data_IF_006585884217
#
_entry.id   IF_006585884217
#
_cell.length_a   1.000
_cell.length_b   1.000
_cell.length_c   1.000
_cell.angle_alpha   90.00
_cell.angle_beta   90.00
_cell.angle_gamma   90.00
#
_symmetry.space_group_name_H-M   'P 1'
#
loop_
_entity.id
_entity.type
_entity.pdbx_description
1 polymer ?
#
# COMPACT_ATOMS: atom_id res chain seq x y z
N UNK A 1 -26.02 13.23 7.40
CA UNK A 1 -24.33 12.95 7.63
C UNK A 1 -23.74 13.76 8.80
N UNK A 2 -24.80 14.88 9.21
CA UNK A 2 -23.93 15.47 10.82
C UNK A 2 -24.57 14.66 11.75
N UNK A 3 -25.60 13.73 11.33
CA UNK A 3 -26.14 13.38 12.74
C UNK A 3 -25.53 11.54 12.67
N UNK A 4 -24.55 11.55 12.48
CA UNK A 4 -23.33 10.14 11.93
C UNK A 4 -21.63 10.56 13.02
N UNK A 5 -21.56 11.75 13.26
CA UNK A 5 -20.26 12.89 13.32
C UNK A 5 -19.07 12.57 12.31
N UNK A 6 -19.81 12.26 11.07
CA UNK A 6 -18.90 12.19 9.89
C UNK A 6 -19.04 13.50 9.46
N UNK A 7 -17.42 13.81 8.72
CA UNK A 7 -17.18 14.78 8.56
C UNK A 7 -16.34 14.94 6.63
N UNK A 8 -17.07 15.24 5.50
CA UNK A 8 -17.13 15.60 4.43
C UNK A 8 -15.58 16.57 3.98
N UNK A 9 -14.25 15.64 4.38
CA UNK A 9 -12.73 16.24 4.43
C UNK A 9 -12.55 17.52 3.24
N UNK A 10 -12.87 16.59 2.27
CA UNK A 10 -12.92 18.05 0.39
C UNK A 10 -13.91 19.09 0.80
N UNK A 11 -14.75 19.50 1.72
CA UNK A 11 -15.50 20.66 1.99
C UNK A 11 -15.02 21.52 2.88
N UNK A 12 -14.06 21.10 3.75
CA UNK A 12 -13.00 21.99 4.88
C UNK A 12 -12.30 22.65 4.45
N UNK A 13 -11.58 22.06 3.25
CA UNK A 13 -10.67 23.12 2.46
C UNK A 13 -11.06 23.84 1.31
N UNK A 14 -10.36 25.16 1.68
CA UNK A 14 -10.87 25.60 0.31
C UNK A 14 -9.99 25.66 -0.96
N UNK A 15 -10.28 25.03 -1.87
CA UNK A 15 -9.46 24.96 -3.29
C UNK A 15 -10.71 25.86 -4.21
N UNK A 16 -9.40 25.87 -5.35
CA UNK A 16 -10.44 26.40 -6.35
C UNK A 16 -10.75 25.64 -7.21
N UNK A 17 -12.63 26.05 -7.95
CA UNK A 17 -13.10 24.90 -8.41
C UNK A 17 -12.52 24.11 -9.26
N UNK A 18 -12.18 24.45 -10.40
CA UNK A 18 -11.62 23.76 -11.50
C UNK A 18 -10.47 22.72 -11.02
N UNK A 19 -10.13 22.41 -9.42
CA UNK A 19 -9.21 21.17 -9.15
C UNK A 19 -10.02 21.07 -8.62
N UNK A 20 -11.45 20.93 -7.89
CA UNK A 20 -12.01 20.05 -6.91
C UNK A 20 -12.43 18.86 -7.68
N UNK A 21 -12.78 19.00 -9.07
CA UNK A 21 -13.74 17.64 -9.80
C UNK A 21 -12.63 15.94 -9.84
N UNK A 22 -12.88 15.03 -9.54
CA UNK A 22 -12.73 13.84 -9.01
C UNK A 22 -13.23 12.87 -10.42
N UNK A 23 -14.01 13.19 -10.99
CA UNK A 23 -14.65 12.67 -12.59
C UNK A 23 -14.63 13.60 -13.49
N UNK A 24 -14.60 12.94 -14.48
CA UNK A 24 -14.80 13.79 -16.48
C UNK A 24 -15.69 12.72 -16.72
N UNK A 25 -16.51 13.08 -17.55
CA UNK A 25 -17.53 12.16 -18.53
C UNK A 25 -16.78 11.71 -19.35
N UNK A 26 -17.17 10.45 -20.32
CA UNK A 26 -16.71 10.20 -21.34
C UNK A 26 -16.24 11.25 -22.54
N UNK A 27 -17.27 11.84 -23.03
CA UNK A 27 -17.31 13.05 -23.58
C UNK A 27 -16.03 13.97 -22.79
N UNK A 28 -15.54 14.25 -21.90
CA UNK A 28 -14.68 14.60 -21.21
C UNK A 28 -15.71 16.45 -20.94
N UNK A 29 -16.69 16.60 -21.39
CA UNK A 29 -17.56 18.08 -21.11
C UNK A 29 -18.11 18.40 -19.77
N UNK A 30 -18.63 16.90 -19.07
CA UNK A 30 -19.20 16.93 -17.74
C UNK A 30 -17.79 16.67 -16.84
N UNK A 31 -17.75 18.14 -15.41
CA UNK A 31 -16.41 16.99 -14.39
C UNK A 31 -17.21 17.35 -13.25
N UNK A 32 -17.75 16.32 -12.43
CA UNK A 32 -18.04 16.09 -11.09
C UNK A 32 -17.07 16.00 -10.00
N UNK A 33 -17.30 16.34 -8.63
CA UNK A 33 -16.72 15.51 -7.38
C UNK A 33 -18.01 14.49 -6.46
N UNK A 34 -17.26 13.27 -7.05
CA UNK A 34 -18.07 12.21 -6.40
C UNK A 34 -17.20 11.30 -5.48
N UNK A 35 -15.70 11.59 -5.49
CA UNK A 35 -15.02 10.81 -4.14
C UNK A 35 -14.90 12.05 -3.17
N UNK A 36 -15.12 11.55 -1.91
CA UNK A 36 -14.88 12.12 -0.91
C UNK A 36 -13.96 11.05 0.12
N UNK A 37 -13.36 11.63 1.17
CA UNK A 37 -12.72 11.37 1.98
C UNK A 37 -13.29 11.85 3.34
N UNK A 38 -13.76 10.80 3.61
CA UNK A 38 -14.75 11.20 5.47
C UNK A 38 -13.66 10.49 6.15
N UNK A 39 -14.62 11.38 8.21
CA UNK A 39 -13.35 10.93 9.14
C UNK A 39 -14.61 11.55 10.00
N UNK A 40 -14.47 10.63 11.36
CA UNK A 40 -14.62 11.09 12.50
C UNK A 40 -13.96 12.10 13.27
N UNK A 41 -12.70 12.08 13.04
CA UNK A 41 -11.58 12.79 13.52
C UNK A 41 -11.22 14.32 12.43
N UNK A 42 -11.90 14.62 12.31
CA UNK A 42 -11.47 16.38 11.74
C UNK A 42 -10.14 17.25 11.75
N UNK A 43 -9.87 17.02 13.17
CA UNK A 43 -8.43 17.88 13.52
C UNK A 43 -7.33 16.67 12.99
N UNK A 44 -7.13 15.83 12.35
CA UNK A 44 -6.25 14.94 11.88
C UNK A 44 -5.89 15.10 10.98
N UNK A 45 -6.66 15.93 9.55
CA UNK A 45 -6.41 16.44 8.26
C UNK A 45 -5.55 17.86 8.60
N UNK A 46 -5.01 17.62 7.90
CA UNK A 46 -4.01 19.31 7.48
C UNK A 46 -4.09 19.50 5.98
N UNK A 47 -4.81 18.48 5.05
CA UNK A 47 -5.31 19.07 3.71
C UNK A 47 -5.74 17.88 3.39
N UNK A 48 -7.03 17.89 2.52
CA UNK A 48 -7.57 17.14 0.74
C UNK A 48 -7.49 17.69 0.25
N UNK A 49 -6.57 17.28 -0.98
CA UNK A 49 -6.44 17.98 -2.59
C UNK A 49 -7.06 16.86 -3.68
N UNK A 50 -7.32 17.03 -4.72
CA UNK A 50 -7.25 16.06 -5.81
C UNK A 50 -5.95 16.26 -6.41
N UNK A 51 -5.19 15.40 -6.78
CA UNK A 51 -3.91 15.50 -7.68
C UNK A 51 -3.80 15.61 -9.19
N UNK A 52 -3.40 16.63 -9.66
CA UNK A 52 -3.75 16.98 -10.94
C UNK A 52 -2.63 16.37 -12.39
N UNK A 53 -1.20 16.38 -11.03
CA UNK A 53 0.15 15.70 -11.89
C UNK A 53 0.07 14.16 -12.29
N UNK A 54 -0.79 13.66 -11.43
CA UNK A 54 -0.95 12.06 -11.11
C UNK A 54 -2.11 11.76 -12.80
N UNK A 55 -0.90 11.09 -14.15
CA UNK A 55 -2.06 10.92 -15.01
C UNK A 55 -2.47 9.05 -14.92
N UNK A 56 -3.77 8.72 -14.16
CA UNK A 56 -3.89 7.65 -14.26
C UNK A 56 -4.44 6.98 -15.26
N UNK A 57 -5.07 7.70 -15.90
CA UNK A 57 -5.37 7.55 -17.57
C UNK A 57 -7.18 6.66 -17.34
N UNK A 58 -7.77 7.01 -16.04
CA UNK A 58 -8.69 6.81 -16.00
C UNK A 58 -9.94 8.17 -16.06
N UNK A 59 -10.73 8.11 -15.98
CA UNK A 59 -11.90 9.53 -15.88
C UNK A 59 -11.68 9.89 -14.41
N UNK A 60 -11.67 9.22 -13.83
CA UNK A 60 -10.91 9.28 -11.97
C UNK A 60 -9.98 10.33 -12.18
N UNK A 61 -9.88 11.15 -10.93
CA UNK A 61 -8.42 11.68 -10.51
C UNK A 61 -8.44 11.57 -9.29
N UNK A 62 -7.00 11.15 -9.09
CA UNK A 62 -6.67 11.05 -7.35
C UNK A 62 -6.71 11.93 -6.27
N UNK A 63 -7.37 11.55 -5.04
CA UNK A 63 -8.14 12.30 -3.76
C UNK A 63 -6.99 12.17 -2.86
N UNK A 64 -6.43 12.74 -2.55
CA UNK A 64 -4.94 12.65 -1.45
C UNK A 64 -5.78 13.25 0.09
N UNK A 65 -5.49 12.51 0.80
CA UNK A 65 -5.73 13.38 2.41
C UNK A 65 -4.21 13.62 3.09
N UNK A 66 -3.99 14.32 3.62
CA UNK A 66 -2.64 14.92 4.59
C UNK A 66 -3.49 14.39 6.05
N UNK A 67 -2.58 13.63 6.67
CA UNK A 67 -3.17 13.44 8.04
C UNK A 67 -1.88 13.87 8.89
N UNK A 68 -1.75 13.99 9.88
CA UNK A 68 -1.27 14.61 11.27
C UNK A 68 -1.13 13.66 12.01
N UNK A 69 -0.63 12.69 11.95
CA UNK A 69 -0.68 11.34 12.96
C UNK A 69 0.82 11.09 14.18
N UNK A 70 0.50 11.25 15.20
CA UNK A 70 1.69 10.94 16.58
C UNK A 70 2.32 9.41 16.08
N UNK A 71 3.03 9.29 15.17
CA UNK A 71 3.13 7.95 14.24
C UNK A 71 3.68 7.30 15.85
N UNK A 72 4.68 7.92 16.76
CA UNK A 72 5.35 6.64 17.77
C UNK A 72 3.73 6.12 18.94
N UNK A 73 3.11 7.24 19.08
CA UNK A 73 1.71 6.58 19.96
C UNK A 73 0.44 5.43 19.13
N UNK A 74 0.26 5.74 17.70
CA UNK A 74 -0.15 4.98 16.73
C UNK A 74 0.79 3.89 16.42
N UNK A 75 1.89 3.74 16.24
CA UNK A 75 2.97 2.54 16.15
C UNK A 75 2.44 1.43 17.30
N UNK A 76 2.46 2.45 18.65
CA UNK A 76 2.49 1.57 19.85
C UNK A 76 1.09 0.84 19.88
N UNK A 77 0.02 1.45 19.07
CA UNK A 77 -1.35 0.40 18.97
C UNK A 77 -0.92 -0.78 18.49
N UNK A 78 -0.29 0.21 17.09
CA UNK A 78 -0.50 -1.01 15.80
C UNK A 78 0.42 -2.49 16.34
N UNK A 79 1.66 -2.29 17.19
CA UNK A 79 2.89 -3.38 17.45
C UNK A 79 2.13 -3.71 18.31
N UNK A 80 1.00 -3.72 19.01
CA UNK A 80 0.54 -4.35 19.98
C UNK A 80 -0.56 -5.71 18.88
N UNK A 81 -0.80 -5.20 18.16
CA UNK A 81 -1.80 -6.07 17.27
C UNK A 81 -0.79 -6.27 16.18
N UNK A 82 0.09 -6.25 15.47
CA UNK A 82 1.07 -6.44 14.44
C UNK A 82 2.38 -7.78 14.63
N UNK A 83 2.41 -7.27 16.21
CA UNK A 83 4.04 -8.36 16.18
C UNK A 83 3.65 -9.51 16.90
N UNK A 84 2.07 -10.10 17.13
CA UNK A 84 1.80 -11.16 17.30
C UNK A 84 1.39 -12.01 16.02
N UNK A 85 2.34 -12.48 15.70
CA UNK A 85 1.92 -13.68 14.80
C UNK A 85 0.32 -14.37 15.26
N UNK A 86 -0.41 -14.28 14.65
CA UNK A 86 -1.27 -15.15 15.26
C UNK A 86 -1.06 -16.29 15.97
N UNK A 87 -1.56 -16.58 16.73
CA UNK A 87 -1.64 -17.85 17.96
C UNK A 87 -1.28 -19.04 17.06
N UNK A 88 -2.13 -19.15 15.96
CA UNK A 88 -2.53 -20.18 15.08
C UNK A 88 -1.85 -20.22 13.87
N UNK A 89 -0.69 -19.50 13.71
CA UNK A 89 0.77 -19.63 12.63
C UNK A 89 2.01 -20.39 13.27
N UNK A 90 1.97 -20.27 15.01
CA UNK A 90 2.97 -21.09 15.43
C UNK A 90 2.69 -22.37 15.48
N UNK A 91 2.81 -23.60 14.91
CA UNK A 91 2.65 -24.81 15.08
C UNK A 91 3.80 -25.60 16.01
N UNK A 92 2.90 -26.07 16.85
CA UNK A 92 3.76 -26.47 18.48
C UNK A 92 4.25 -25.78 18.82
N UNK A 93 3.82 -24.34 19.72
CA UNK A 93 4.93 -23.53 20.56
C UNK A 93 5.83 -24.55 21.71
N UNK A 94 5.36 -25.55 22.05
CA UNK A 94 6.42 -26.26 23.35
C UNK A 94 7.44 -26.49 22.49
N UNK A 95 7.24 -27.19 21.39
CA UNK A 95 8.85 -27.53 20.69
C UNK A 95 9.73 -26.94 20.00
N UNK A 96 8.82 -25.21 19.33
CA UNK A 96 10.01 -24.23 19.40
C UNK A 96 10.72 -23.45 20.43
N UNK A 97 9.44 -23.40 21.84
CA UNK A 97 10.45 -22.84 23.17
C UNK A 97 11.66 -24.06 23.18
N UNK A 98 11.49 -25.32 23.57
CA UNK A 98 12.66 -26.08 23.57
C UNK A 98 13.65 -26.33 22.20
N UNK A 99 13.21 -25.93 21.24
CA UNK A 99 14.36 -25.82 20.49
C UNK A 99 15.23 -24.32 20.57
N UNK A 100 14.64 -23.72 20.57
CA UNK A 100 14.95 -22.33 21.57
C UNK A 100 16.36 -22.54 22.71
N UNK A 101 15.77 -22.69 23.58
CA UNK A 101 16.11 -22.99 24.98
C UNK A 101 17.57 -24.23 24.51
N UNK A 102 17.51 -24.90 23.97
CA UNK A 102 18.62 -26.20 23.38
C UNK A 102 19.48 -25.47 22.71
N UNK A 103 19.14 -24.33 21.90
CA UNK A 103 20.17 -24.02 20.60
C UNK A 103 20.43 -22.50 21.52
N UNK A 104 20.24 -21.96 22.28
CA UNK A 104 20.56 -20.94 23.50
C UNK A 104 21.60 -21.22 24.37
N UNK A 105 21.53 -22.61 24.63
CA UNK A 105 22.80 -22.92 26.00
C UNK A 105 24.63 -22.89 25.15
N UNK A 106 24.23 -22.86 23.66
CA UNK A 106 25.26 -22.05 23.22
C UNK A 106 26.17 -20.94 23.50
N UNK A 107 24.88 -20.07 23.79
CA UNK A 107 25.78 -18.57 24.29
C UNK A 107 26.30 -18.44 25.17
N UNK A 108 26.60 -19.33 26.82
CA UNK A 108 26.64 -19.67 27.77
C UNK A 108 28.36 -18.90 27.46
N UNK A 109 29.03 -20.17 26.83
CA UNK A 109 30.38 -20.11 26.44
C UNK A 109 30.50 -18.19 25.91
N UNK A 110 29.90 -17.67 25.67
CA UNK A 110 30.05 -16.02 24.68
C UNK A 110 30.69 -15.35 25.90
N UNK A 111 32.12 -15.06 25.54
CA UNK A 111 32.44 -13.29 26.42
C UNK A 111 32.73 -12.22 25.63
N UNK A 112 32.04 -12.15 24.62
CA UNK A 112 32.06 -10.42 24.13
C UNK A 112 30.80 -10.60 23.79
N UNK A 113 30.07 -9.17 23.93
CA UNK A 113 28.79 -8.81 23.88
C UNK A 113 28.46 -9.16 21.91
N UNK A 114 29.27 -8.49 21.14
CA UNK A 114 29.15 -9.34 19.76
C UNK A 114 28.58 -10.28 19.36
N UNK A 115 29.46 -10.83 19.74
CA UNK A 115 29.61 -12.55 19.65
C UNK A 115 28.25 -13.03 19.97
N UNK A 116 27.65 -12.65 20.69
CA UNK A 116 26.51 -12.72 21.90
C UNK A 116 25.00 -12.47 20.97
N UNK A 117 25.43 -11.35 20.47
CA UNK A 117 24.30 -10.67 19.58
C UNK A 117 24.10 -11.31 18.07
N UNK A 118 24.98 -11.79 17.76
CA UNK A 118 25.57 -12.12 16.66
C UNK A 118 24.54 -13.96 16.46
N UNK A 119 24.82 -14.55 17.48
CA UNK A 119 24.65 -15.48 17.82
C UNK A 119 23.50 -16.12 17.85
N UNK A 120 22.62 -14.78 18.93
CA UNK A 120 21.49 -14.88 19.13
C UNK A 120 20.32 -14.68 17.65
N UNK A 121 21.01 -13.83 17.30
CA UNK A 121 20.32 -13.12 16.02
C UNK A 121 20.25 -14.33 14.78
N UNK A 122 21.49 -15.25 15.01
CA UNK A 122 21.54 -16.49 13.90
C UNK A 122 20.65 -17.52 14.59
N UNK A 123 20.23 -17.98 15.68
CA UNK A 123 19.22 -19.08 16.17
C UNK A 123 17.99 -18.31 16.34
N UNK A 124 17.98 -17.35 16.84
CA UNK A 124 16.25 -16.97 16.58
C UNK A 124 16.08 -17.45 15.38
N UNK A 125 17.21 -16.65 13.97
CA UNK A 125 16.32 -17.22 12.58
C UNK A 125 16.75 -18.70 12.19
N UNK A 126 17.53 -19.45 12.16
CA UNK A 126 17.19 -20.88 12.26
C UNK A 126 16.33 -21.51 12.52
N UNK A 127 15.62 -21.07 14.22
CA UNK A 127 14.75 -21.86 14.74
C UNK A 127 13.20 -20.72 14.23
N UNK A 128 13.25 -19.94 14.15
CA UNK A 128 12.04 -18.91 13.39
C UNK A 128 12.28 -19.50 11.99
N UNK A 129 13.28 -19.81 11.29
CA UNK A 129 12.45 -20.41 9.97
C UNK A 129 11.58 -21.83 9.64
N UNK A 130 12.37 -22.85 10.99
CA UNK A 130 12.16 -24.08 10.71
C UNK A 130 10.50 -23.88 11.03
N UNK A 131 10.22 -23.12 12.03
CA UNK A 131 8.16 -22.79 12.21
C UNK A 131 7.41 -21.77 12.09
N UNK A 132 8.48 -20.66 11.31
CA UNK A 132 7.26 -19.92 10.43
C UNK A 132 7.81 -19.76 8.96
N UNK A 133 6.73 -19.98 8.38
CA UNK A 133 6.50 -20.06 7.08
C UNK A 133 7.08 -19.09 6.49
N UNK A 134 8.75 -19.38 5.32
CA UNK A 134 9.17 -18.09 5.02
C UNK A 134 8.05 -17.55 4.12
N UNK A 135 7.75 -15.91 4.10
CA UNK A 135 6.96 -15.30 3.02
C UNK A 135 7.22 -15.52 2.03
N UNK A 136 6.03 -16.41 1.47
CA UNK A 136 6.58 -16.50 -0.30
C UNK A 136 6.72 -15.31 -0.52
N UNK A 137 7.85 -15.74 -1.79
CA UNK A 137 8.25 -14.64 -2.80
C UNK A 137 7.17 -13.65 -3.10
N UNK A 138 6.90 -12.98 -3.20
CA UNK A 138 5.49 -12.40 -4.48
C UNK A 138 6.46 -12.60 -5.85
N UNK A 139 5.39 -13.98 -6.46
CA UNK A 139 5.17 -13.67 -7.99
C UNK A 139 5.22 -12.56 -8.19
N UNK A 140 5.99 -11.75 -9.53
CA UNK A 140 5.26 -10.93 -10.02
C UNK A 140 4.14 -10.63 -10.78
N UNK A 141 3.25 -9.88 -10.00
CA UNK A 141 1.55 -9.59 -10.25
C UNK A 141 1.27 -9.30 -12.07
N UNK A 142 2.34 -9.03 -12.29
CA UNK A 142 2.21 -8.26 -14.06
C UNK A 142 3.31 -9.40 -14.69
N UNK A 143 2.86 -9.56 -16.05
CA UNK A 143 3.97 -9.71 -17.04
C UNK A 143 4.67 -8.64 -17.67
N UNK A 144 5.90 -8.96 -17.63
CA UNK A 144 7.18 -7.98 -18.47
C UNK A 144 6.53 -6.77 -19.65
N UNK A 145 5.39 -8.01 -20.57
CA UNK A 145 4.66 -7.32 -21.30
C UNK A 145 3.52 -6.29 -20.70
N UNK A 146 3.16 -6.19 -19.75
CA UNK A 146 2.28 -5.12 -19.44
C UNK A 146 3.13 -3.80 -18.67
N UNK A 147 4.69 -4.25 -18.22
CA UNK A 147 5.11 -3.63 -17.47
C UNK A 147 5.81 -2.97 -18.61
N UNK A 148 6.23 -3.47 -19.69
CA UNK A 148 6.73 -2.78 -21.09
C UNK A 148 5.25 -1.67 -21.88
N UNK A 149 4.01 -2.04 -21.23
CA UNK A 149 3.46 -1.21 -22.25
C UNK A 149 2.84 0.16 -21.20
N UNK A 150 3.25 0.13 -19.77
CA UNK A 150 3.08 1.09 -18.97
C UNK A 150 4.11 2.00 -18.82
N UNK A 151 5.68 1.31 -19.40
CA UNK A 151 6.47 2.25 -19.82
C UNK A 151 6.33 2.93 -21.11
N UNK A 152 6.27 2.57 -22.33
CA UNK A 152 5.34 3.35 -23.23
C UNK A 152 4.79 4.14 -22.99
N UNK A 153 3.60 3.88 -22.30
CA UNK A 153 2.15 4.79 -21.93
C UNK A 153 3.31 5.88 -20.86
N UNK A 154 3.74 5.91 -20.00
CA UNK A 154 4.51 6.99 -19.71
C UNK A 154 5.25 7.73 -20.28
N UNK A 155 5.98 7.56 -21.13
CA UNK A 155 7.12 8.11 -21.96
C UNK A 155 6.17 8.98 -23.15
N UNK A 156 5.12 8.39 -23.35
CA UNK A 156 4.28 9.24 -24.60
C UNK A 156 4.31 10.88 -24.36
N UNK A 157 4.36 11.60 -25.27
CA UNK A 157 3.88 12.98 -25.40
C UNK A 157 2.72 13.03 -26.14
N UNK A 158 1.51 14.13 -25.49
CA UNK A 158 0.18 14.16 -26.11
C UNK A 158 0.50 15.54 -27.21
N UNK A 159 1.34 15.23 -28.19
CA UNK A 159 1.33 17.01 -29.19
C UNK A 159 0.39 16.81 -30.38
N UNK A 160 -0.75 16.03 -30.53
CA UNK A 160 -1.12 15.58 -31.84
C UNK A 160 -2.50 14.81 -31.44
N UNK A 161 -3.67 14.55 -31.79
CA UNK A 161 -5.02 14.36 -31.81
C UNK A 161 -4.76 12.60 -32.32
N UNK A 162 -3.85 12.49 -33.01
CA UNK A 162 -2.99 10.88 -33.58
C UNK A 162 -2.78 10.47 -31.68
N UNK A 163 -1.48 11.27 -31.30
CA UNK A 163 -1.07 10.54 -30.27
C UNK A 163 -2.04 10.46 -28.86
N UNK A 164 -3.11 11.36 -28.71
CA UNK A 164 -4.29 11.16 -27.95
C UNK A 164 -5.12 10.20 -28.45
N UNK A 165 -5.50 9.59 -29.41
CA UNK A 165 -6.01 8.28 -30.16
C UNK A 165 -5.21 7.10 -29.74
N UNK A 166 -4.05 6.92 -30.12
CA UNK A 166 -2.79 6.00 -29.40
C UNK A 166 -2.79 5.72 -28.11
N UNK A 167 -2.52 6.89 -27.28
CA UNK A 167 -2.63 6.80 -25.94
C UNK A 167 -4.03 6.32 -25.52
N UNK A 168 -4.91 6.24 -25.86
CA UNK A 168 -6.37 5.89 -25.30
C UNK A 168 -6.40 4.25 -25.38
N UNK A 169 -6.08 3.73 -26.35
CA UNK A 169 -5.94 2.74 -26.97
C UNK A 169 -4.79 1.97 -25.90
N UNK A 170 -3.85 2.42 -25.39
CA UNK A 170 -2.65 1.95 -24.98
C UNK A 170 -3.19 1.72 -23.68
N UNK A 171 -3.98 2.90 -23.08
CA UNK A 171 -4.41 3.02 -21.99
C UNK A 171 -5.53 1.57 -21.63
N UNK A 172 -6.63 1.36 -22.58
CA UNK A 172 -7.67 0.20 -22.81
C UNK A 172 -6.61 -0.86 -22.60
N UNK A 173 -5.94 -0.80 -23.37
CA UNK A 173 -4.53 -2.29 -23.63
C UNK A 173 -4.56 -2.84 -22.14
N UNK A 174 -3.69 -1.44 -21.21
CA UNK A 174 -2.90 -1.75 -20.21
C UNK A 174 -3.73 -2.02 -19.07
N UNK A 175 -4.94 -1.88 -18.67
CA UNK A 175 -5.88 -1.73 -17.81
C UNK A 175 -6.71 -2.80 -17.88
N UNK A 176 -7.28 -3.43 -19.49
CA UNK A 176 -7.73 -4.84 -19.71
C UNK A 176 -6.82 -5.79 -18.98
N UNK A 177 -5.75 -5.66 -19.19
CA UNK A 177 -4.64 -6.59 -18.94
C UNK A 177 -3.97 -6.65 -17.43
N UNK A 178 -4.21 -5.54 -16.49
CA UNK A 178 -4.23 -5.57 -15.15
C UNK A 178 -5.34 -6.33 -14.60
N UNK A 179 -6.34 -6.37 -15.45
CA UNK A 179 -7.41 -6.47 -14.34
C UNK A 179 -7.85 -8.00 -14.61
N UNK A 180 -7.49 -8.75 -15.96
CA UNK A 180 -7.54 -9.78 -16.22
C UNK A 180 -5.88 -10.15 -14.99
N UNK A 181 -5.07 -9.86 -14.55
CA UNK A 181 -4.25 -10.27 -13.95
C UNK A 181 -4.54 -9.70 -12.64
N UNK A 182 -5.57 -9.64 -11.97
CA UNK A 182 -5.93 -9.84 -10.93
C UNK A 182 -7.20 -10.69 -10.94
N UNK A 183 -7.99 -10.76 -11.65
CA UNK A 183 -8.72 -12.27 -11.91
C UNK A 183 -8.21 -13.42 -11.83
N UNK A 184 -6.87 -13.72 -12.71
CA UNK A 184 -5.98 -14.67 -11.93
C UNK A 184 -5.77 -15.37 -11.04
N UNK A 185 -5.56 -14.10 -10.05
CA UNK A 185 -4.62 -14.67 -8.51
C UNK A 185 -6.11 -14.56 -7.43
N UNK A 186 -7.29 -14.44 -7.99
CA UNK A 186 -8.11 -15.17 -6.65
C UNK A 186 -8.91 -17.00 -7.03
#
# INVERSE_FOLDING_TARGET
>A
MEKEGLFMMNSFFQKRPHRKWTWSSPDGTTKNEIDFIMTTTRQLFSDVSVIASVKTGSDHRMVRGTVNLNVKLEMSCLMKSTLLPPRALIQNPETFQLDLRNRFQCLEDCNAMDDMNDKLVETVHVVGTKFCKTRRRRTQKLSDHTLNLMAVRREMRLQSSTDLTAYRQLTEQTDLRIYRARLTQL
#
